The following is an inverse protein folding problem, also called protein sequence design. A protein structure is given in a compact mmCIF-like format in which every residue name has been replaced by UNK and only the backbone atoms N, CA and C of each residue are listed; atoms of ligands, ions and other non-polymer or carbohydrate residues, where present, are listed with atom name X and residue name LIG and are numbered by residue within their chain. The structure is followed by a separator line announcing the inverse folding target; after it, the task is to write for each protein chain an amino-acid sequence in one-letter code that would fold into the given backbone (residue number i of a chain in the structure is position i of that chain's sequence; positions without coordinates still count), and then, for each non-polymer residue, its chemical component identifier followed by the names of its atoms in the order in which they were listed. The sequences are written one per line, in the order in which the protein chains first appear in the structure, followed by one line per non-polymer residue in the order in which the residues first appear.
data_IF_827922535157
#
_entry.id   IF_827922535157
#
_cell.length_a   1.000
_cell.length_b   1.000
_cell.length_c   1.000
_cell.angle_alpha   90.00
_cell.angle_beta   90.00
_cell.angle_gamma   90.00
#
_symmetry.space_group_name_H-M   'P 1'
#
loop_
_entity.id
_entity.type
_entity.pdbx_description
1 polymer ?
#
# COMPACT_ATOMS: atom_id res chain seq x y z
N UNK A 1 45.68 -32.79 71.22
CA UNK A 1 45.31 -31.10 71.46
C UNK A 1 43.92 -31.25 70.85
N UNK A 2 43.38 -30.49 71.35
CA UNK A 2 41.88 -29.92 71.30
C UNK A 2 40.74 -31.43 71.42
N UNK A 3 39.67 -30.48 72.23
CA UNK A 3 38.65 -31.65 73.27
C UNK A 3 37.18 -31.24 72.28
N UNK A 4 36.44 -32.16 72.18
CA UNK A 4 35.09 -31.51 72.30
C UNK A 4 34.66 -30.12 72.63
N UNK A 5 33.68 -29.70 72.46
CA UNK A 5 32.15 -29.24 72.94
C UNK A 5 31.26 -28.79 72.07
N UNK A 6 30.08 -29.66 72.91
CA UNK A 6 28.93 -29.81 71.94
C UNK A 6 27.74 -28.31 72.83
N UNK A 7 27.45 -27.65 71.31
CA UNK A 7 26.32 -26.62 72.22
C UNK A 7 25.19 -27.06 71.57
N UNK A 8 24.07 -27.51 72.46
CA UNK A 8 23.14 -27.35 72.80
C UNK A 8 22.13 -26.70 71.34
N UNK A 9 20.84 -27.39 70.83
CA UNK A 9 19.92 -26.99 70.35
C UNK A 9 19.02 -26.33 70.97
N UNK A 10 18.51 -24.81 70.31
CA UNK A 10 17.40 -24.29 71.17
C UNK A 10 16.20 -24.86 70.34
N UNK A 11 14.76 -24.53 71.06
CA UNK A 11 13.89 -25.86 70.77
C UNK A 11 13.05 -24.74 69.87
N UNK A 12 12.71 -25.79 68.82
CA UNK A 12 11.48 -25.55 67.88
C UNK A 12 10.25 -25.01 68.66
N UNK A 13 9.70 -23.97 69.02
CA UNK A 13 8.89 -23.47 69.58
C UNK A 13 8.44 -22.25 68.91
N UNK A 14 7.42 -22.49 67.69
CA UNK A 14 7.19 -21.73 66.68
C UNK A 14 6.09 -20.50 66.56
N UNK A 15 5.87 -20.20 68.05
CA UNK A 15 4.89 -19.44 68.37
C UNK A 15 5.03 -18.68 69.37
N UNK A 16 4.71 -17.29 68.99
CA UNK A 16 4.94 -16.15 70.39
C UNK A 16 3.44 -16.24 71.00
N UNK A 17 3.54 -15.91 72.20
CA UNK A 17 2.55 -15.38 73.28
C UNK A 17 1.39 -14.63 72.75
N UNK A 18 0.09 -15.30 73.58
CA UNK A 18 -1.17 -14.48 73.03
C UNK A 18 -1.45 -12.99 73.18
N UNK A 19 -1.28 -12.15 71.93
CA UNK A 19 -0.88 -10.66 71.50
C UNK A 19 0.33 -10.25 71.23
N UNK A 20 1.05 -11.11 70.53
CA UNK A 20 2.15 -10.44 69.95
C UNK A 20 2.19 -11.51 68.45
N UNK A 21 3.46 -10.62 67.54
CA UNK A 21 3.52 -11.17 66.36
C UNK A 21 4.99 -11.57 66.00
N UNK A 22 5.74 -12.08 65.31
CA UNK A 22 6.91 -12.46 64.83
C UNK A 22 7.42 -11.48 64.16
N UNK A 23 9.08 -10.48 64.25
CA UNK A 23 9.15 -9.43 63.47
C UNK A 23 10.74 -9.67 63.43
N UNK A 24 11.22 -10.28 62.25
CA UNK A 24 12.83 -10.50 62.24
C UNK A 24 13.62 -11.41 62.94
N UNK A 25 12.79 -12.72 63.89
CA UNK A 25 13.80 -13.26 65.00
C UNK A 25 12.83 -13.24 66.00
N UNK A 26 12.13 -11.55 66.56
CA UNK A 26 11.52 -11.44 67.65
C UNK A 26 10.27 -11.29 67.68
N UNK A 27 9.24 -11.33 69.26
CA UNK A 27 8.00 -11.43 69.26
C UNK A 27 8.02 -9.88 69.86
N UNK A 28 7.17 -9.19 68.64
CA UNK A 28 6.93 -7.55 69.04
C UNK A 28 5.38 -7.76 69.34
N UNK A 29 5.07 -6.86 70.29
CA UNK A 29 3.33 -6.57 70.58
C UNK A 29 2.89 -5.99 69.92
N UNK A 30 1.65 -6.85 69.78
CA UNK A 30 0.43 -6.56 68.63
C UNK A 30 0.15 -5.15 68.97
N UNK A 31 0.03 -4.10 67.93
CA UNK A 31 -0.63 -2.78 67.73
C UNK A 31 -2.22 -3.28 67.82
N UNK A 32 -2.83 -3.71 68.84
CA UNK A 32 -4.12 -4.17 68.94
C UNK A 32 -4.64 -2.06 68.91
N UNK A 33 -4.47 -1.64 67.99
CA UNK A 33 -5.38 -0.64 67.56
C UNK A 33 -7.00 -0.59 67.65
N UNK A 34 -7.45 -0.68 69.25
CA UNK A 34 -8.59 -0.79 69.81
C UNK A 34 -9.90 0.14 68.89
N UNK A 35 -10.52 0.19 68.64
CA UNK A 35 -11.38 0.99 67.84
C UNK A 35 -12.58 0.39 67.92
N UNK A 36 -13.46 0.93 68.89
CA UNK A 36 -14.56 0.18 69.77
C UNK A 36 -15.90 1.13 68.57
N UNK A 37 -16.31 0.97 67.75
CA UNK A 37 -17.61 1.67 66.80
C UNK A 37 -17.39 1.60 65.24
N UNK A 38 -18.82 1.28 65.20
CA UNK A 38 -18.71 0.97 63.07
C UNK A 38 -17.86 0.22 62.42
N UNK A 39 -18.58 -1.05 62.27
CA UNK A 39 -18.08 -2.15 61.44
C UNK A 39 -18.78 -1.30 60.17
N UNK A 40 -17.67 -0.32 59.62
CA UNK A 40 -17.47 -0.01 58.01
C UNK A 40 -16.84 -1.27 57.95
N UNK A 41 -17.77 -1.61 56.53
CA UNK A 41 -16.50 -3.26 56.18
C UNK A 41 -15.34 -2.67 55.28
N UNK A 42 -14.73 -3.04 56.32
CA UNK A 42 -13.07 -2.88 55.66
C UNK A 42 -13.00 -3.72 54.29
N UNK A 43 -12.93 -2.53 52.76
CA UNK A 43 -12.83 -2.72 52.01
C UNK A 43 -11.53 -3.57 51.38
N UNK A 44 -11.78 -4.78 52.03
CA UNK A 44 -10.64 -5.65 51.83
C UNK A 44 -10.42 -6.48 50.80
N UNK A 45 -11.48 -6.05 49.80
CA UNK A 45 -11.51 -7.24 48.54
C UNK A 45 -11.23 -5.77 47.22
N UNK A 46 -10.37 -6.36 46.09
CA UNK A 46 -10.25 -5.35 44.95
C UNK A 46 -12.00 -5.05 44.79
N UNK A 47 -11.50 -3.39 44.21
CA UNK A 47 -12.99 -2.27 43.97
C UNK A 47 -13.72 -3.18 43.48
N UNK A 48 -14.75 -3.66 43.88
CA UNK A 48 -15.93 -4.25 43.11
C UNK A 48 -16.76 -3.59 42.48
N UNK A 49 -16.26 -2.60 41.66
CA UNK A 49 -16.96 -2.16 40.20
C UNK A 49 -17.09 -3.22 39.13
N UNK A 50 -17.77 -3.01 38.26
CA UNK A 50 -18.30 -4.05 37.02
C UNK A 50 -16.88 -4.57 36.60
N UNK A 51 -15.40 -3.52 36.54
CA UNK A 51 -14.36 -4.76 36.31
C UNK A 51 -13.58 -4.37 37.44
N UNK A 52 -13.92 -4.62 38.61
CA UNK A 52 -13.03 -5.03 39.77
C UNK A 52 -11.44 -5.30 39.83
N UNK A 53 -10.95 -5.23 38.69
CA UNK A 53 -9.13 -5.85 38.65
C UNK A 53 -9.38 -6.65 37.56
N UNK A 54 -8.51 -5.77 36.59
CA UNK A 54 -7.27 -6.19 35.88
C UNK A 54 -8.41 -6.91 34.76
N UNK A 55 -9.40 -6.48 33.74
CA UNK A 55 -9.57 -7.56 32.82
C UNK A 55 -8.43 -8.23 31.52
N UNK A 56 -8.48 -9.42 32.04
CA UNK A 56 -7.90 -10.40 31.04
C UNK A 56 -7.85 -9.61 29.63
N UNK A 57 -8.75 -8.88 28.81
CA UNK A 57 -9.31 -8.28 27.97
C UNK A 57 -8.56 -7.34 28.03
N UNK A 58 -8.04 -6.21 26.91
CA UNK A 58 -7.17 -4.95 26.99
C UNK A 58 -8.06 -3.80 27.54
N UNK A 59 -9.77 -4.07 27.48
CA UNK A 59 -10.61 -2.87 27.60
C UNK A 59 -12.17 -3.37 28.60
N UNK A 60 -12.40 -2.40 29.50
CA UNK A 60 -13.49 -2.81 30.43
C UNK A 60 -14.73 -1.34 29.74
N UNK A 61 -15.65 -2.38 29.16
CA UNK A 61 -17.57 -1.58 29.22
C UNK A 61 -17.61 -1.31 30.86
N UNK A 62 -17.77 -0.60 31.42
CA UNK A 62 -18.24 -0.33 32.65
C UNK A 62 -19.76 -0.05 32.98
N UNK A 63 -20.19 -0.01 31.16
CA UNK A 63 -21.68 -0.06 31.13
C UNK A 63 -23.05 -1.50 31.29
N UNK A 64 -21.68 -1.98 30.57
CA UNK A 64 -22.07 -3.93 30.94
C UNK A 64 -21.38 -4.58 32.10
N UNK A 65 -20.12 -3.87 32.58
CA UNK A 65 -19.40 -4.83 33.51
C UNK A 65 -18.86 -6.05 32.89
N UNK A 66 -18.47 -5.88 31.51
CA UNK A 66 -17.92 -7.03 30.78
C UNK A 66 -16.34 -6.14 29.96
N UNK A 67 -15.29 -7.09 29.94
CA UNK A 67 -14.23 -7.13 29.77
C UNK A 67 -14.36 -7.38 28.09
N UNK A 68 -13.73 -6.81 27.33
CA UNK A 68 -13.91 -6.78 25.89
C UNK A 68 -12.78 -6.71 25.06
N UNK A 69 -12.46 -7.20 24.27
CA UNK A 69 -11.39 -7.34 23.08
C UNK A 69 -11.14 -5.56 22.48
N UNK A 70 -12.05 -5.46 22.32
CA UNK A 70 -12.26 -3.51 21.78
C UNK A 70 -13.44 -3.02 22.31
N UNK A 71 -13.53 -1.51 22.06
CA UNK A 71 -14.44 -0.50 22.31
C UNK A 71 -14.88 -0.09 20.81
N UNK A 72 -13.70 -0.16 20.12
CA UNK A 72 -13.51 0.69 18.63
C UNK A 72 -12.68 -0.17 17.42
N UNK A 73 -12.94 -0.20 16.30
CA UNK A 73 -12.10 -1.00 15.26
C UNK A 73 -10.79 -0.61 15.74
N UNK A 74 -10.15 0.71 16.29
CA UNK A 74 -8.70 0.97 16.22
C UNK A 74 -7.85 0.53 17.24
N UNK A 75 -8.77 -0.54 17.84
CA UNK A 75 -8.11 -1.18 18.68
C UNK A 75 -8.12 -2.44 17.84
N UNK A 76 -8.43 -2.89 16.41
CA UNK A 76 -8.45 -3.94 16.61
C UNK A 76 -7.07 -4.21 15.44
N UNK A 77 -6.10 -4.15 16.03
CA UNK A 77 -4.78 -4.37 15.33
C UNK A 77 -4.43 -5.58 14.51
N UNK A 78 -4.85 -6.11 14.31
CA UNK A 78 -4.97 -7.66 13.62
C UNK A 78 -5.42 -7.92 11.93
N UNK A 79 -5.28 -7.94 10.98
CA UNK A 79 -5.60 -7.98 9.41
C UNK A 79 -6.97 -8.70 9.53
N UNK A 80 -6.50 -9.56 9.69
CA UNK A 80 -7.38 -10.80 10.02
C UNK A 80 -8.50 -10.52 10.74
N UNK A 81 -8.67 -9.71 11.76
CA UNK A 81 -9.92 -9.75 12.31
C UNK A 81 -10.23 -7.84 12.59
N UNK A 82 -9.89 -7.09 11.56
CA UNK A 82 -9.65 -5.98 11.71
C UNK A 82 -11.13 -4.71 12.23
N UNK A 83 -12.39 -5.72 12.50
CA UNK A 83 -13.22 -4.48 12.93
C UNK A 83 -13.69 -5.03 14.63
N UNK A 84 -14.23 -4.40 15.17
CA UNK A 84 -14.43 -4.50 16.35
C UNK A 84 -16.24 -4.50 16.51
N UNK A 85 -17.08 -6.00 16.65
CA UNK A 85 -18.35 -6.19 16.68
C UNK A 85 -18.17 -6.82 18.43
N UNK A 86 -18.96 -6.07 19.23
CA UNK A 86 -19.89 -6.50 19.67
C UNK A 86 -18.75 -6.53 20.87
N UNK A 87 -17.59 -5.73 21.31
CA UNK A 87 -16.71 -6.11 21.88
C UNK A 87 -15.34 -7.09 21.87
N UNK A 88 -15.82 -7.96 20.45
CA UNK A 88 -14.58 -8.92 20.05
C UNK A 88 -13.95 -8.09 18.52
N UNK A 89 -12.70 -8.32 18.57
CA UNK A 89 -12.41 -8.34 17.09
C UNK A 89 -12.55 -9.18 15.82
N UNK A 90 -12.84 -9.04 14.91
CA UNK A 90 -13.78 -9.58 13.70
C UNK A 90 -13.79 -9.05 12.25
N UNK A 91 -14.31 -9.70 11.25
CA UNK A 91 -13.65 -9.81 10.14
C UNK A 91 -14.37 -8.57 9.09
N UNK A 92 -13.66 -8.17 8.43
CA UNK A 92 -13.78 -6.63 7.75
C UNK A 92 -15.25 -7.22 6.77
N UNK A 93 -16.04 -6.58 6.05
CA UNK A 93 -16.93 -6.20 5.46
C UNK A 93 -16.83 -5.37 4.48
N UNK A 94 -16.05 -4.20 4.20
CA UNK A 94 -16.18 -3.41 3.51
C UNK A 94 -14.45 -2.80 3.17
N UNK A 95 -14.32 -2.66 2.34
CA UNK A 95 -12.73 -1.96 1.75
C UNK A 95 -12.40 -0.63 2.39
N UNK A 96 -12.75 -0.34 3.13
CA UNK A 96 -12.84 1.18 4.02
C UNK A 96 -12.50 1.03 6.02
N UNK A 97 -13.10 -0.17 5.84
CA UNK A 97 -12.52 -0.70 7.05
C UNK A 97 -11.21 -1.48 7.40
N UNK A 98 -10.31 -1.33 6.25
CA UNK A 98 -8.85 -1.61 6.37
C UNK A 98 -8.08 -0.21 6.14
N UNK A 99 -8.32 0.81 5.68
CA UNK A 99 -7.85 1.60 5.16
C UNK A 99 -6.82 1.98 6.99
N UNK A 100 -7.41 1.98 7.83
CA UNK A 100 -6.69 2.22 9.48
C UNK A 100 -5.63 1.14 9.51
N UNK A 101 -5.21 0.28 8.85
CA UNK A 101 -4.40 -0.50 9.21
C UNK A 101 -3.13 -0.46 7.94
N UNK A 102 -3.22 0.51 6.89
CA UNK A 102 -2.96 0.84 5.88
C UNK A 102 -2.64 -0.31 4.77
N UNK A 103 -4.22 -1.27 4.92
CA UNK A 103 -4.10 -1.61 3.82
C UNK A 103 -5.46 -1.40 3.29
N UNK A 104 -5.60 -2.34 2.00
CA UNK A 104 -6.34 -1.24 0.89
C UNK A 104 -7.66 -2.23 0.67
N UNK A 105 -8.03 -4.02 0.95
CA UNK A 105 -9.04 -3.99 0.30
C UNK A 105 -9.89 -5.42 1.32
N UNK A 106 -10.80 -5.60 1.46
CA UNK A 106 -11.17 -6.44 2.15
C UNK A 106 -11.58 -7.88 1.24
N UNK A 107 -10.93 -8.93 1.84
CA UNK A 107 -10.87 -9.92 1.19
C UNK A 107 -10.92 -10.97 1.99
N UNK A 108 -11.98 -12.07 1.92
CA UNK A 108 -12.34 -13.08 2.78
C UNK A 108 -12.62 -12.73 4.17
N UNK A 109 -12.56 -11.75 4.61
CA UNK A 109 -12.83 -11.23 6.30
C UNK A 109 -11.60 -10.53 6.40
N UNK A 110 -10.62 -10.82 5.63
CA UNK A 110 -9.23 -10.15 6.80
C UNK A 110 -9.05 -8.96 5.35
N UNK A 111 -8.33 -7.82 5.82
CA UNK A 111 -8.11 -6.77 5.04
C UNK A 111 -5.83 -7.30 4.68
N UNK A 112 -6.35 -6.90 3.32
CA UNK A 112 -4.74 -7.52 2.35
C UNK A 112 -4.90 -6.01 1.37
N UNK A 113 -3.56 -5.73 1.10
CA UNK A 113 -3.20 -5.22 -0.34
C UNK A 113 -3.22 -6.15 -1.74
N UNK A 114 -3.58 -6.13 -2.75
CA UNK A 114 -3.84 -6.68 -3.36
C UNK A 114 -2.25 -6.28 -3.81
N UNK A 115 -1.80 -7.71 -5.45
CA UNK A 115 -0.53 -7.53 -5.61
C UNK A 115 -0.78 -7.80 -7.16
N UNK A 116 0.44 -7.90 -7.95
CA UNK A 116 0.30 -8.68 -9.11
C UNK A 116 -0.07 -9.81 -9.45
N UNK A 117 0.21 -10.60 -8.35
CA UNK A 117 0.16 -12.30 -8.40
C UNK A 117 -1.23 -12.70 -7.54
N UNK A 118 -1.79 -11.56 -6.99
CA UNK A 118 -3.20 -11.61 -6.12
C UNK A 118 -4.00 -10.94 -6.83
N UNK A 119 -4.00 -10.55 -7.52
CA UNK A 119 -5.30 -9.10 -7.96
C UNK A 119 -6.31 -10.20 -8.65
N UNK A 120 -6.19 -11.09 -9.07
CA UNK A 120 -7.32 -11.99 -9.74
C UNK A 120 -8.34 -12.53 -8.58
N UNK A 121 -7.75 -12.72 -7.95
CA UNK A 121 -8.85 -13.11 -6.51
C UNK A 121 -9.21 -12.01 -5.67
N UNK A 122 -8.46 -10.87 -5.04
CA UNK A 122 -8.83 -9.78 -4.84
C UNK A 122 -9.36 -8.77 -5.11
N UNK A 123 -8.91 -8.37 -6.68
CA UNK A 123 -9.49 -7.21 -7.07
C UNK A 123 -10.99 -7.72 -7.65
N UNK A 124 -12.06 -7.24 -7.75
CA UNK A 124 -13.43 -6.91 -8.78
C UNK A 124 -12.66 -7.64 -10.27
N UNK A 125 -13.37 -8.77 -10.96
CA UNK A 125 -12.85 -9.33 -12.27
C UNK A 125 -12.22 -7.90 -13.35
N UNK A 126 -12.82 -7.18 -13.26
CA UNK A 126 -12.24 -6.27 -14.43
C UNK A 126 -11.31 -5.39 -14.02
N UNK A 127 -11.25 -4.86 -12.87
CA UNK A 127 -9.94 -4.41 -11.84
C UNK A 127 -8.44 -4.37 -12.09
N UNK A 128 -7.92 -3.29 -12.17
CA UNK A 128 -6.20 -3.96 -12.03
C UNK A 128 -5.74 -3.40 -10.43
N UNK A 129 -5.06 -4.52 -9.73
CA UNK A 129 -4.58 -3.90 -8.77
C UNK A 129 -3.20 -2.72 -9.03
N UNK A 130 -3.46 -1.62 -8.76
CA UNK A 130 -1.97 -0.60 -8.35
C UNK A 130 -0.62 -1.08 -7.67
N UNK A 131 0.24 -1.58 -7.94
CA UNK A 131 1.52 -1.70 -7.50
C UNK A 131 2.15 -1.09 -6.42
N UNK A 132 1.75 0.01 -6.50
CA UNK A 132 2.15 1.81 -6.04
C UNK A 132 1.63 1.29 -4.84
N UNK A 133 0.38 1.57 -4.80
CA UNK A 133 -0.42 1.36 -3.03
C UNK A 133 -0.71 0.22 -2.65
N UNK A 134 -1.38 -0.87 -3.43
CA UNK A 134 -1.68 -1.80 -3.20
C UNK A 134 -3.20 -2.21 -2.87
N UNK A 135 -3.78 -1.12 -3.78
CA UNK A 135 -5.59 -0.99 -4.17
C UNK A 135 -5.80 -1.41 -5.55
N UNK A 136 -6.84 -1.68 -5.18
CA UNK A 136 -7.73 -2.23 -6.70
C UNK A 136 -8.27 -0.90 -7.28
N UNK A 137 -8.11 -0.65 -8.41
CA UNK A 137 -8.80 0.64 -9.27
C UNK A 137 -10.14 0.77 -9.44
N UNK A 138 -10.72 1.74 -9.32
CA UNK A 138 -11.82 2.14 -9.36
C UNK A 138 -12.07 1.78 -10.97
N UNK A 139 -11.29 2.45 -11.79
CA UNK A 139 -11.55 2.89 -13.49
C UNK A 139 -10.44 2.18 -14.53
N UNK A 140 -9.31 1.39 -13.97
CA UNK A 140 -8.51 0.94 -14.54
C UNK A 140 -9.15 -0.16 -15.20
N UNK A 141 -9.72 -1.13 -16.34
CA UNK A 141 -9.96 -2.06 -16.83
C UNK A 141 -8.72 -3.08 -17.29
N UNK A 142 -8.90 -3.77 -16.85
CA UNK A 142 -8.16 -4.91 -17.36
C UNK A 142 -7.74 -5.17 -18.72
N UNK A 143 -6.35 -5.06 -19.36
CA UNK A 143 -6.31 -5.75 -20.86
C UNK A 143 -6.97 -4.51 -21.68
N UNK A 144 -7.49 -3.19 -21.52
CA UNK A 144 -7.95 -1.87 -22.24
C UNK A 144 -7.01 -1.14 -22.59
N UNK A 145 -5.73 -0.88 -22.24
CA UNK A 145 -4.67 -0.14 -22.56
C UNK A 145 -4.11 -0.26 -24.00
N UNK A 146 -3.91 0.27 -25.14
CA UNK A 146 -3.36 -0.03 -26.16
C UNK A 146 -1.91 0.35 -26.36
N UNK A 147 -1.61 -0.16 -27.58
CA UNK A 147 0.30 0.53 -27.46
C UNK A 147 0.43 2.23 -26.93
N UNK A 148 1.47 2.53 -26.22
CA UNK A 148 1.61 4.26 -25.92
C UNK A 148 0.53 4.66 -24.77
N UNK A 149 -0.77 3.76 -24.44
CA UNK A 149 -1.89 4.19 -23.42
C UNK A 149 -1.07 4.36 -22.20
N UNK A 150 -1.31 5.52 -21.40
CA UNK A 150 -0.98 5.18 -19.84
C UNK A 150 -1.32 3.84 -19.06
N UNK A 151 -0.55 3.82 -18.23
CA UNK A 151 -0.89 2.60 -17.31
C UNK A 151 -0.82 2.04 -15.76
N UNK A 152 -1.46 1.81 -15.02
CA UNK A 152 -0.91 1.52 -13.86
C UNK A 152 0.07 0.29 -13.09
N UNK A 153 -0.26 -0.45 -14.16
CA UNK A 153 0.09 -2.30 -13.71
C UNK A 153 0.18 -3.06 -15.33
N UNK A 154 1.29 -3.88 -15.19
CA UNK A 154 0.87 -4.96 -16.37
C UNK A 154 -0.27 -5.35 -17.03
N UNK A 155 -1.55 -5.66 -15.87
CA UNK A 155 -2.56 -6.10 -15.96
C UNK A 155 -3.66 -5.46 -16.83
N UNK A 156 -2.85 -3.48 -17.08
CA UNK A 156 -3.63 -2.63 -17.62
C UNK A 156 -3.52 -2.72 -18.92
N UNK A 157 -2.51 -3.26 -19.02
CA UNK A 157 -2.15 -3.23 -20.69
C UNK A 157 -3.10 -4.72 -21.85
N UNK A 158 -3.28 -4.46 -23.08
CA UNK A 158 -3.57 -5.19 -23.45
C UNK A 158 -2.50 -6.95 -23.78
N UNK A 159 -3.26 -7.55 -24.69
CA UNK A 159 -2.08 -8.94 -24.15
C UNK A 159 -0.95 -8.25 -25.71
N UNK A 160 0.35 -8.69 -24.96
CA UNK A 160 1.50 -8.72 -25.81
C UNK A 160 2.26 -7.08 -25.31
N UNK A 161 1.53 -6.24 -24.30
CA UNK A 161 2.26 -5.21 -24.06
C UNK A 161 2.44 -5.15 -22.59
N UNK A 162 3.39 -4.76 -22.14
CA UNK A 162 3.86 -4.46 -20.28
C UNK A 162 3.66 -2.93 -19.75
N UNK A 163 2.99 -2.93 -18.86
CA UNK A 163 3.52 -1.59 -18.62
C UNK A 163 5.13 -0.60 -17.78
N UNK A 164 5.00 -0.03 -18.63
CA UNK A 164 6.89 -0.15 -18.72
C UNK A 164 7.12 1.81 -18.61
N UNK A 165 7.80 2.28 -17.44
CA UNK A 165 7.93 3.43 -16.97
C UNK A 165 8.93 3.94 -17.82
N UNK A 166 8.53 5.13 -18.46
CA UNK A 166 9.49 5.74 -19.53
C UNK A 166 10.05 6.77 -18.68
N UNK A 167 10.81 7.35 -19.64
CA UNK A 167 11.59 8.85 -19.96
C UNK A 167 11.53 9.50 -20.67
N UNK A 168 11.20 11.38 -20.70
CA UNK A 168 11.07 11.97 -21.73
C UNK A 168 12.58 12.78 -21.56
N UNK A 169 13.25 13.27 -22.25
CA UNK A 169 14.66 14.18 -22.50
C UNK A 169 15.47 13.79 -21.13
N UNK A 170 15.11 12.86 -20.73
CA UNK A 170 15.71 12.12 -19.75
C UNK A 170 15.50 12.29 -18.39
N UNK A 171 14.07 12.72 -18.58
CA UNK A 171 13.25 12.80 -17.13
C UNK A 171 12.52 12.04 -17.07
N UNK A 172 12.19 11.19 -15.81
CA UNK A 172 11.12 10.08 -15.60
C UNK A 172 9.82 10.58 -15.70
N UNK A 173 8.80 9.87 -16.67
CA UNK A 173 7.66 10.30 -16.63
C UNK A 173 6.78 9.35 -15.28
N UNK A 174 5.92 10.26 -15.02
CA UNK A 174 4.91 9.37 -13.77
C UNK A 174 4.55 8.40 -14.48
N UNK A 175 3.69 7.51 -14.30
CA UNK A 175 3.65 6.31 -13.93
C UNK A 175 3.92 5.43 -15.40
N UNK A 176 3.17 4.86 -15.72
CA UNK A 176 3.90 3.55 -17.12
C UNK A 176 3.19 4.11 -18.13
N UNK A 177 3.23 3.43 -19.55
CA UNK A 177 2.78 3.02 -20.29
C UNK A 177 2.83 1.86 -21.02
N UNK A 178 1.64 1.30 -21.90
CA UNK A 178 1.56 0.11 -22.36
C UNK A 178 2.80 0.00 -23.31
N UNK A 179 3.78 -0.89 -23.39
CA UNK A 179 4.57 -1.29 -24.55
C UNK A 179 5.07 -2.53 -24.90
N UNK A 180 5.02 -2.57 -26.36
CA UNK A 180 4.54 -4.37 -26.78
C UNK A 180 5.99 -4.81 -26.38
N UNK A 181 6.16 -5.96 -26.04
CA UNK A 181 7.28 -6.71 -25.81
C UNK A 181 7.89 -7.16 -27.52
N UNK A 182 9.28 -6.96 -27.46
CA UNK A 182 10.23 -6.61 -28.35
C UNK A 182 9.97 -8.21 -29.45
N UNK A 183 9.80 -9.39 -28.58
CA UNK A 183 10.15 -10.74 -29.04
C UNK A 183 8.27 -10.97 -29.54
N UNK A 184 7.47 -10.08 -29.98
CA UNK A 184 6.43 -10.04 -30.84
C UNK A 184 6.42 -8.91 -32.04
N UNK A 185 7.73 -8.89 -32.16
CA UNK A 185 8.23 -8.14 -33.02
C UNK A 185 7.88 -6.33 -32.57
N UNK A 186 8.23 -5.50 -33.74
CA UNK A 186 8.08 -3.86 -33.56
C UNK A 186 7.28 -3.59 -34.91
N UNK A 187 6.32 -2.53 -34.19
CA UNK A 187 5.35 -2.02 -35.39
C UNK A 187 5.49 -0.30 -35.63
N UNK A 188 5.72 -0.11 -36.68
CA UNK A 188 5.83 1.95 -36.60
C UNK A 188 4.63 2.71 -35.93
N UNK A 189 4.81 3.13 -35.20
CA UNK A 189 6.03 4.55 -35.19
C UNK A 189 6.73 3.66 -33.92
N UNK A 190 6.66 2.55 -33.06
CA UNK A 190 7.13 2.24 -32.03
C UNK A 190 8.63 1.16 -31.88
N UNK A 191 9.27 1.23 -32.87
CA UNK A 191 10.81 0.94 -33.50
C UNK A 191 11.58 0.76 -32.91
N UNK A 192 11.86 1.95 -31.98
CA UNK A 192 13.12 2.05 -30.73
C UNK A 192 13.14 0.90 -29.52
N UNK A 193 14.24 0.13 -29.52
CA UNK A 193 14.17 -0.73 -28.47
C UNK A 193 14.45 -0.30 -27.58
N UNK A 194 13.52 -0.39 -26.49
CA UNK A 194 13.65 -0.03 -24.83
C UNK A 194 14.10 -1.02 -23.86
N UNK A 195 15.32 -1.60 -23.56
CA UNK A 195 15.89 -2.50 -22.85
C UNK A 195 16.20 -2.17 -20.91
N UNK A 196 15.98 -2.76 -20.37
CA UNK A 196 16.61 -2.77 -18.97
C UNK A 196 15.61 -2.21 -17.92
N UNK A 197 14.79 -1.99 -18.65
CA UNK A 197 13.31 -1.52 -17.47
C UNK A 197 12.94 -2.77 -16.53
N UNK A 198 12.45 -2.41 -14.88
CA UNK A 198 11.54 -2.75 -14.64
C UNK A 198 10.09 -2.35 -14.73
N UNK A 199 9.44 -3.06 -15.35
CA UNK A 199 8.04 -2.92 -15.37
C UNK A 199 6.83 -2.69 -13.97
N UNK A 200 5.78 -2.04 -14.07
CA UNK A 200 5.44 -1.12 -12.71
C UNK A 200 4.87 -2.74 -11.89
N UNK A 201 4.37 -3.41 -12.30
CA UNK A 201 4.37 -4.93 -11.72
C UNK A 201 5.38 -5.70 -11.38
N UNK A 202 6.74 -4.98 -11.84
CA UNK A 202 8.05 -5.35 -11.47
C UNK A 202 8.85 -6.27 -11.87
N UNK A 203 8.10 -6.31 -13.40
CA UNK A 203 8.35 -7.42 -13.64
C UNK A 203 10.11 -6.95 -14.70
N UNK A 204 10.77 -7.82 -15.03
CA UNK A 204 12.29 -7.49 -15.73
C UNK A 204 12.48 -8.23 -16.35
N UNK A 205 13.97 -8.21 -17.44
CA UNK A 205 14.55 -9.29 -18.44
C UNK A 205 13.96 -9.00 -19.89
N UNK A 206 12.43 -8.28 -19.93
CA UNK A 206 12.28 -8.28 -21.38
C UNK A 206 12.51 -6.75 -21.74
N UNK A 207 12.52 -6.71 -22.87
CA UNK A 207 12.82 -5.49 -24.17
C UNK A 207 11.52 -5.25 -24.57
N UNK A 208 11.21 -4.10 -25.06
CA UNK A 208 10.11 -3.36 -25.39
C UNK A 208 10.59 -2.50 -26.71
N UNK A 209 9.43 -2.30 -27.77
CA UNK A 209 9.21 -1.22 -28.76
C UNK A 209 8.61 -0.06 -28.25
N UNK A 210 9.54 0.69 -27.98
CA UNK A 210 8.80 2.52 -27.89
C UNK A 210 9.23 3.11 -28.75
N UNK A 211 9.40 4.42 -28.21
CA UNK A 211 9.61 5.87 -29.14
C UNK A 211 10.50 6.13 -28.56
N UNK A 212 11.28 7.18 -29.43
CA UNK A 212 12.33 7.82 -29.17
C UNK A 212 12.44 8.63 -28.27
N UNK A 213 12.58 8.19 -26.79
CA UNK A 213 11.76 9.33 -25.81
C UNK A 213 12.96 10.43 -25.24
N UNK A 214 14.31 10.94 -26.68
CA UNK A 214 15.17 11.90 -26.66
C UNK A 214 14.32 12.92 -26.99
N UNK A 215 13.15 12.85 -27.54
CA UNK A 215 12.56 13.56 -28.87
C UNK A 215 10.93 13.75 -28.66
N UNK A 216 10.48 12.83 -28.03
CA UNK A 216 8.51 12.71 -28.61
C UNK A 216 8.55 12.11 -27.32
N UNK A 217 7.02 11.52 -27.13
CA UNK A 217 6.11 10.91 -25.99
C UNK A 217 5.33 10.16 -26.68
N UNK A 218 4.31 9.24 -25.63
CA UNK A 218 3.86 8.77 -26.13
C UNK A 218 2.51 9.17 -26.34
N UNK A 219 2.12 10.49 -25.21
CA UNK A 219 1.04 11.16 -25.69
C UNK A 219 1.05 11.76 -27.17
N UNK A 220 2.19 12.46 -27.23
CA UNK A 220 2.49 12.71 -28.85
C UNK A 220 2.35 11.79 -30.10
N UNK A 221 2.98 10.87 -29.46
CA UNK A 221 2.07 9.62 -30.68
C UNK A 221 0.53 9.85 -30.59
N UNK A 222 0.14 9.92 -29.77
CA UNK A 222 -1.26 9.56 -29.85
C UNK A 222 -2.26 10.51 -30.21
N UNK A 223 -1.93 11.73 -29.92
CA UNK A 223 -2.16 13.03 -30.53
C UNK A 223 -1.88 13.09 -32.17
N UNK A 224 -1.20 12.35 -32.71
CA UNK A 224 -0.94 12.70 -34.39
C UNK A 224 -2.08 12.84 -35.25
N UNK A 225 -2.05 13.42 -35.68
CA UNK A 225 -3.23 13.72 -37.06
C UNK A 225 -4.40 14.65 -36.57
N UNK A 226 -4.38 15.12 -35.22
CA UNK A 226 -5.26 15.93 -34.56
C UNK A 226 -5.61 17.02 -35.16
N UNK A 227 -6.14 17.96 -35.20
CA UNK A 227 -6.44 19.29 -35.55
C UNK A 227 -5.92 20.13 -34.20
N UNK A 228 -4.71 21.73 -34.69
CA UNK A 228 -4.58 22.58 -33.90
C UNK A 228 -4.78 23.94 -34.54
N UNK A 229 -5.80 23.81 -34.23
CA UNK A 229 -6.60 25.47 -34.79
C UNK A 229 -5.35 26.37 -34.67
N UNK A 230 -5.25 27.17 -33.99
CA UNK A 230 -4.34 28.02 -33.39
C UNK A 230 -3.24 28.17 -34.20
N UNK A 231 -2.50 26.72 -34.75
CA UNK A 231 -1.09 26.79 -35.17
C UNK A 231 0.06 26.14 -33.89
N UNK A 232 -0.38 26.02 -33.04
CA UNK A 232 0.62 26.12 -31.87
C UNK A 232 0.41 24.65 -31.46
N UNK A 233 1.74 24.50 -31.02
CA UNK A 233 1.55 22.89 -30.20
C UNK A 233 1.02 23.00 -28.92
N UNK A 234 0.84 24.20 -27.72
CA UNK A 234 -0.32 23.98 -27.24
C UNK A 234 -2.09 23.69 -27.51
N UNK A 235 -2.02 23.78 -28.69
CA UNK A 235 -3.19 22.97 -29.11
C UNK A 235 -3.30 21.25 -29.02
N UNK A 236 -2.21 21.01 -28.95
CA UNK A 236 -1.64 19.72 -28.91
C UNK A 236 -1.23 19.25 -27.61
N UNK A 237 -2.33 20.61 -26.74
CA UNK A 237 -2.08 20.02 -25.41
C UNK A 237 -1.89 19.17 -24.28
N UNK A 238 -2.51 18.11 -24.62
CA UNK A 238 -2.28 16.55 -24.00
C UNK A 238 -0.70 16.14 -23.96
N UNK A 239 -0.10 16.84 -24.94
CA UNK A 239 1.26 15.45 -25.46
C UNK A 239 2.40 16.79 -24.99
N UNK A 240 3.11 16.60 -24.30
CA UNK A 240 5.03 16.97 -24.26
C UNK A 240 5.49 16.16 -25.29
N UNK A 241 6.42 17.30 -25.97
CA UNK A 241 6.82 17.02 -27.19
C UNK A 241 5.98 16.67 -28.48
N UNK A 242 4.64 16.77 -28.58
CA UNK A 242 3.84 17.07 -29.81
C UNK A 242 4.48 18.66 -30.56
N UNK A 243 3.69 18.98 -31.78
CA UNK A 243 4.40 20.02 -32.35
C UNK A 243 2.94 20.18 -33.00
N UNK A 244 2.79 21.22 -33.70
CA UNK A 244 1.89 21.61 -34.40
C UNK A 244 2.35 21.72 -36.07
N UNK A 245 1.99 21.22 -36.99
CA UNK A 245 2.66 21.41 -37.67
C UNK A 245 2.13 21.17 -39.31
N UNK A 246 2.45 21.69 -40.52
CA UNK A 246 1.84 20.92 -41.91
C UNK A 246 2.33 19.24 -42.02
N UNK A 247 1.80 18.62 -41.90
CA UNK A 247 1.95 16.91 -41.96
C UNK A 247 1.29 16.59 -43.66
N UNK A 248 1.97 16.09 -44.64
CA UNK A 248 1.19 15.67 -45.76
C UNK A 248 0.50 16.63 -46.92
N UNK A 249 1.16 18.16 -46.64
CA UNK A 249 0.19 18.82 -47.22
C UNK A 249 -0.66 19.19 -46.66
N UNK A 250 -1.26 18.97 -45.27
CA UNK A 250 -2.71 19.76 -44.56
C UNK A 250 -1.73 20.29 -43.02
N UNK A 251 -2.12 21.56 -42.85
CA UNK A 251 -0.88 23.03 -42.16
C UNK A 251 -2.20 22.44 -40.99
N UNK A 252 -1.51 22.93 -39.92
CA UNK A 252 -2.16 22.70 -38.58
C UNK A 252 -2.90 21.36 -37.86
N UNK A 253 -1.91 20.51 -38.43
CA UNK A 253 -1.90 19.06 -37.36
C UNK A 253 -1.08 18.60 -36.65
N UNK A 254 -1.39 18.06 -35.41
CA UNK A 254 -0.32 17.66 -34.24
C UNK A 254 0.33 16.72 -34.98
N UNK A 255 1.55 16.66 -34.33
CA UNK A 255 2.44 15.51 -34.86
C UNK A 255 3.70 16.04 -34.20
N UNK A 256 5.01 15.03 -34.11
CA UNK A 256 5.83 14.96 -33.21
C UNK A 256 7.13 14.79 -33.61
N UNK A 257 7.85 15.31 -33.10
CA UNK A 257 9.75 15.36 -33.27
C UNK A 257 10.10 14.28 -33.77
N UNK A 258 11.20 13.72 -34.34
CA UNK A 258 11.63 12.31 -34.96
C UNK A 258 12.72 12.45 -35.22
N UNK A 259 13.83 11.71 -34.80
CA UNK A 259 14.83 11.29 -35.80
C UNK A 259 14.84 10.13 -36.76
N UNK A 260 14.78 9.05 -36.93
CA UNK A 260 14.43 8.40 -38.16
C UNK A 260 12.86 8.27 -38.95
N UNK A 261 13.51 7.69 -40.06
CA UNK A 261 11.63 7.27 -40.90
C UNK A 261 10.72 6.14 -39.70
N UNK A 262 11.50 5.30 -39.65
CA UNK A 262 10.96 4.40 -38.84
C UNK A 262 9.93 4.57 -37.35
N UNK A 263 10.11 5.70 -36.71
CA UNK A 263 9.56 6.70 -35.03
C UNK A 263 8.46 7.37 -35.94
N UNK A 264 8.67 7.47 -37.71
CA UNK A 264 6.80 7.94 -37.66
C UNK A 264 5.69 6.93 -38.51
N UNK A 265 4.45 7.39 -38.56
CA UNK A 265 3.41 6.33 -38.75
C UNK A 265 3.91 6.07 -40.25
N UNK A 266 2.97 4.93 -40.72
CA UNK A 266 2.99 4.05 -41.87
C UNK A 266 2.98 5.66 -42.96
N UNK A 267 3.75 5.41 -44.01
CA UNK A 267 3.48 5.96 -45.16
C UNK A 267 4.45 7.94 -44.74
N UNK A 268 4.53 8.25 -43.18
CA UNK A 268 5.15 9.15 -43.02
C UNK A 268 7.06 9.34 -43.22
N UNK A 269 7.03 9.95 -43.13
CA UNK A 269 8.58 10.42 -43.18
C UNK A 269 9.11 11.53 -42.36
N UNK A 270 10.53 11.55 -41.60
CA UNK A 270 11.39 12.13 -40.67
C UNK A 270 12.09 13.14 -41.60
N UNK A 271 11.68 14.18 -42.09
CA UNK A 271 12.94 14.91 -43.06
C UNK A 271 13.69 15.69 -42.14
N UNK A 272 14.84 15.77 -42.55
CA UNK A 272 15.99 17.00 -41.45
C UNK A 272 15.73 18.20 -41.72
N UNK A 273 14.65 18.44 -42.72
CA UNK A 273 14.39 20.08 -42.65
C UNK A 273 13.87 20.60 -41.97
N UNK A 274 12.39 19.48 -41.34
CA UNK A 274 11.42 19.97 -40.20
C UNK A 274 11.06 19.69 -38.85
N UNK A 275 12.22 18.53 -38.99
CA UNK A 275 12.39 17.72 -37.30
C UNK A 275 11.18 17.33 -37.21
N UNK A 276 9.93 16.78 -37.98
CA UNK A 276 8.64 15.99 -37.15
C UNK A 276 8.34 15.46 -38.37
N UNK A 277 7.25 14.26 -37.73
CA UNK A 277 6.92 13.24 -38.58
C UNK A 277 5.54 13.64 -39.55
N UNK A 278 5.98 13.36 -40.80
CA UNK A 278 5.34 14.13 -42.23
C UNK A 278 5.72 15.23 -42.57
N UNK A 279 6.93 16.21 -41.93
CA UNK A 279 6.62 17.28 -42.09
C UNK A 279 7.44 17.52 -43.81
N UNK A 280 7.12 18.87 -44.15
CA UNK A 280 7.51 19.01 -45.62
C UNK A 280 9.44 18.42 -46.00
N UNK A 281 9.26 18.22 -47.42
CA UNK A 281 10.53 17.80 -48.13
C UNK A 281 11.14 18.78 -48.83
#
# INVERSE_FOLDING_TARGET
MLAAAMLAGCPETTSCPEGQRYFGAECVPGLDGGHDGAQEPIDAGPDAGPCAGECDLDHCDVSSGRCLECLGDDECTNASAPVCSVGECGDCTTDDQCSRLGLHECHEGGCVDCTPETEEAVCPPAFVCDPADGSCSETAVRGMVGACGACIADSHCGEGFDCVPMNYMGTPRDGGYCLRRLSLGCSRPYSVPIAGRRTLSGKTGEMYCGIDEAVTTCEAVLVFGEDCPSGLATDCTSAPGAVCGTVAGIANTCTYACADNLQCPMLRTCPDASDYCGGPS
#
